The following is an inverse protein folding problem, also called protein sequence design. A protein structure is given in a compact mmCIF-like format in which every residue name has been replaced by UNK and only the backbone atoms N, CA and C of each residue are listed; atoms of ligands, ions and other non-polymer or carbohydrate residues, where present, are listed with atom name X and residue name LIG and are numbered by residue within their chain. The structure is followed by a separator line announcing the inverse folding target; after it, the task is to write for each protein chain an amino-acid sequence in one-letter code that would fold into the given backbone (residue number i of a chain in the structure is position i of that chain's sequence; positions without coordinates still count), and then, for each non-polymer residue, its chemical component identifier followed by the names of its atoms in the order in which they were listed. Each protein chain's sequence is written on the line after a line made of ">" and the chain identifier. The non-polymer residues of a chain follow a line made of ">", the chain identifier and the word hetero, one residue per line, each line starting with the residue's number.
data_IF_784128023225
#
_entry.id   IF_784128023225
#
_cell.length_a   1.000
_cell.length_b   1.000
_cell.length_c   1.000
_cell.angle_alpha   90.00
_cell.angle_beta   90.00
_cell.angle_gamma   90.00
#
_symmetry.space_group_name_H-M   'P 1'
#
loop_
_entity.id
_entity.type
_entity.pdbx_description
1 polymer ?
#
# COMPACT_ATOMS: atom_id res chain seq x y z
N UNK A 1 -0.45 13.95 25.44
CA UNK A 1 -0.69 12.34 24.90
C UNK A 1 -0.92 11.40 25.85
N UNK A 2 -1.92 10.82 26.13
CA UNK A 2 -1.59 9.09 26.45
C UNK A 2 -1.52 8.01 25.68
N UNK A 3 -0.62 7.11 26.15
CA UNK A 3 -0.25 5.76 25.37
C UNK A 3 -1.52 5.38 25.00
N UNK A 4 -2.99 5.25 25.55
CA UNK A 4 -3.63 5.02 24.94
C UNK A 4 -4.50 5.56 23.46
N UNK A 5 -4.23 7.04 23.89
CA UNK A 5 -4.85 7.94 22.61
C UNK A 5 -3.45 7.69 21.63
N UNK A 6 -2.40 7.51 21.88
CA UNK A 6 -1.64 6.74 20.79
C UNK A 6 -1.65 5.61 20.21
N UNK A 7 -2.21 4.80 21.29
CA UNK A 7 -2.51 3.36 20.43
C UNK A 7 -3.84 3.59 19.50
N UNK A 8 -4.64 4.29 19.84
CA UNK A 8 -5.98 4.41 19.44
C UNK A 8 -5.37 5.25 17.96
N UNK A 9 -4.98 5.96 17.71
CA UNK A 9 -4.57 6.75 16.37
C UNK A 9 -3.67 6.19 15.86
N UNK A 10 -2.69 4.73 16.42
CA UNK A 10 -1.99 3.78 15.52
C UNK A 10 -2.87 2.90 14.68
N UNK A 11 -4.01 2.43 15.44
CA UNK A 11 -4.75 1.66 14.63
C UNK A 11 -5.37 2.02 13.75
N UNK A 12 -5.58 3.93 14.07
CA UNK A 12 -6.74 4.70 12.63
C UNK A 12 -5.42 4.78 11.61
N UNK A 13 -4.37 4.96 12.12
CA UNK A 13 -3.37 5.01 10.76
C UNK A 13 -2.99 3.73 9.93
N UNK A 14 -3.19 2.40 11.00
CA UNK A 14 -2.65 1.44 10.48
C UNK A 14 -4.14 0.72 9.39
N UNK A 15 -5.31 0.82 10.04
CA UNK A 15 -6.19 0.87 9.44
C UNK A 15 -6.42 1.66 7.83
N UNK A 16 -6.04 3.12 7.77
CA UNK A 16 -5.94 3.43 7.05
C UNK A 16 -4.66 3.29 5.75
N UNK A 17 -3.44 2.83 6.55
CA UNK A 17 -2.34 2.06 5.89
C UNK A 17 -3.09 0.69 4.61
N UNK A 18 -3.85 -0.23 5.28
CA UNK A 18 -4.20 -0.94 4.99
C UNK A 18 -5.36 -0.90 3.32
N UNK A 19 -6.34 0.37 3.72
CA UNK A 19 -7.14 1.04 3.19
C UNK A 19 -6.19 1.49 1.80
N UNK A 20 -5.81 2.07 2.26
CA UNK A 20 -4.54 2.41 1.20
C UNK A 20 -3.79 1.61 0.19
N UNK A 21 -3.18 0.85 0.64
CA UNK A 21 -2.52 -0.49 0.12
C UNK A 21 -3.71 -1.46 -0.95
N UNK A 22 -4.96 -1.71 -0.14
CA UNK A 22 -5.81 -2.32 -0.82
C UNK A 22 -6.10 -1.53 -2.65
N UNK A 23 -6.40 -0.28 -2.08
CA UNK A 23 -6.67 1.02 -3.21
C UNK A 23 -5.50 0.27 -4.64
N UNK A 24 -4.25 0.68 -3.86
CA UNK A 24 -2.94 0.52 -5.15
C UNK A 24 -3.24 -1.05 -5.68
N UNK A 25 -3.48 -1.99 -4.70
CA UNK A 25 -3.71 -3.32 -5.12
C UNK A 25 -4.54 -3.39 -6.85
N UNK A 26 -5.83 -2.81 -6.02
CA UNK A 26 -7.10 -2.63 -7.19
C UNK A 26 -6.32 -1.90 -8.39
N UNK A 27 -5.91 -0.97 -8.27
CA UNK A 27 -5.63 0.17 -9.38
C UNK A 27 -4.35 -0.93 -10.46
N UNK A 28 -3.77 -1.55 -9.63
CA UNK A 28 -2.75 -2.30 -10.55
C UNK A 28 -3.24 -3.54 -10.81
N UNK A 29 -4.14 -3.88 -10.71
CA UNK A 29 -5.10 -5.01 -11.06
C UNK A 29 -5.67 -4.98 -12.17
N UNK A 30 -6.59 -3.64 -12.22
CA UNK A 30 -7.34 -2.96 -13.38
C UNK A 30 -6.17 -2.35 -14.85
N UNK A 31 -5.07 -2.23 -14.38
CA UNK A 31 -4.17 -2.01 -15.42
C UNK A 31 -3.56 -3.35 -16.33
N UNK A 32 -3.36 -4.11 -15.05
CA UNK A 32 -2.67 -5.55 -15.79
C UNK A 32 -4.05 -5.94 -16.63
N UNK A 33 -5.64 -5.68 -15.78
CA UNK A 33 -7.02 -6.34 -17.36
C UNK A 33 -6.92 -5.54 -18.42
N UNK A 34 -6.64 -4.33 -18.37
CA UNK A 34 -6.50 -3.66 -19.51
C UNK A 34 -5.20 -4.02 -20.51
N UNK A 35 -4.18 -4.04 -19.98
CA UNK A 35 -2.71 -4.62 -20.69
C UNK A 35 -3.57 -6.11 -21.69
N UNK A 36 -3.89 -6.76 -20.39
CA UNK A 36 -4.15 -8.20 -20.87
C UNK A 36 -5.20 -8.41 -22.01
N UNK A 37 -6.14 -7.13 -21.84
CA UNK A 37 -7.60 -7.17 -23.27
C UNK A 37 -6.70 -6.62 -24.17
N UNK A 38 -5.90 -5.33 -24.35
CA UNK A 38 -5.23 -5.24 -25.48
C UNK A 38 -4.27 -5.98 -26.38
N UNK A 39 -3.20 -7.06 -25.36
CA UNK A 39 -2.56 -7.88 -26.29
C UNK A 39 -3.50 -9.12 -26.26
N UNK A 40 -4.46 -9.62 -25.86
CA UNK A 40 -5.61 -10.35 -26.54
C UNK A 40 -5.96 -10.00 -27.85
N UNK A 41 -6.36 -8.67 -27.91
CA UNK A 41 -6.94 -7.68 -29.56
C UNK A 41 -5.63 -7.71 -30.39
N UNK A 42 -4.54 -7.96 -30.01
CA UNK A 42 -3.10 -7.76 -30.57
C UNK A 42 -2.88 -9.34 -31.33
N UNK A 43 -2.84 -10.42 -30.26
CA UNK A 43 -2.80 -11.18 -30.81
C UNK A 43 -4.04 -11.94 -31.64
N UNK A 44 -5.50 -11.60 -31.49
CA UNK A 44 -6.41 -12.04 -32.23
C UNK A 44 -6.13 -11.20 -33.80
N UNK A 45 -5.69 -10.73 -33.91
CA UNK A 45 -5.38 -9.59 -35.21
C UNK A 45 -4.44 -10.37 -35.76
N UNK A 46 -3.05 -10.64 -35.12
CA UNK A 46 -2.05 -11.25 -35.66
C UNK A 46 -2.41 -12.81 -36.15
N UNK A 47 -3.58 -13.58 -35.53
CA UNK A 47 -3.94 -14.84 -35.78
C UNK A 47 -5.03 -14.62 -37.41
N UNK A 48 -5.53 -13.40 -37.39
CA UNK A 48 -6.28 -12.57 -38.59
C UNK A 48 -5.48 -12.45 -39.99
N UNK A 49 -4.75 -12.18 -39.47
CA UNK A 49 -3.37 -11.57 -40.48
C UNK A 49 -2.54 -13.13 -40.81
N UNK A 50 -2.72 -13.75 -40.47
CA UNK A 50 -1.83 -15.30 -41.06
C UNK A 50 -2.67 -16.23 -41.47
N UNK A 51 -4.84 -15.60 -41.44
CA UNK A 51 -5.34 -16.50 -42.57
C UNK A 51 -4.87 -16.59 -43.58
N UNK A 52 -5.39 -17.26 -44.62
CA UNK A 52 -5.15 -17.80 -46.24
C UNK A 52 -5.88 -16.48 -47.17
N UNK A 53 -5.19 -16.04 -48.22
CA UNK A 53 -6.39 -15.17 -48.98
C UNK A 53 -7.49 -15.29 -49.15
N UNK A 54 -8.54 -14.68 -49.10
CA UNK A 54 -9.63 -15.22 -49.75
C UNK A 54 -10.91 -15.96 -47.72
N UNK A 55 -9.97 -16.12 -47.02
CA UNK A 55 -10.42 -16.98 -45.98
C UNK A 55 -11.61 -15.65 -45.73
N UNK A 56 -11.46 -14.11 -45.49
CA UNK A 56 -12.70 -13.25 -44.92
C UNK A 56 -12.34 -12.45 -46.04
N UNK A 57 -13.69 -11.95 -46.49
CA UNK A 57 -14.39 -10.55 -46.93
C UNK A 57 -13.23 -9.30 -47.05
N UNK A 58 -12.47 -8.60 -48.03
CA UNK A 58 -11.50 -7.47 -47.17
C UNK A 58 -12.51 -5.98 -46.36
N UNK A 59 -13.89 -6.49 -46.52
CA UNK A 59 -14.54 -5.34 -45.71
C UNK A 59 -14.68 -5.64 -44.70
N UNK A 60 -15.20 -6.57 -44.50
CA UNK A 60 -14.87 -7.84 -43.10
C UNK A 60 -13.46 -7.50 -42.33
N UNK A 61 -12.50 -7.51 -42.84
CA UNK A 61 -11.32 -7.12 -42.16
C UNK A 61 -10.70 -5.66 -42.05
N UNK A 62 -11.42 -4.98 -42.63
CA UNK A 62 -11.28 -3.76 -42.46
C UNK A 62 -11.93 -3.20 -41.54
N UNK A 63 -13.60 -3.81 -41.56
CA UNK A 63 -14.35 -3.14 -39.88
C UNK A 63 -13.64 -3.62 -39.11
N UNK A 64 -12.72 -4.96 -38.89
CA UNK A 64 -12.54 -5.57 -37.36
C UNK A 64 -11.16 -4.92 -37.28
N UNK A 65 -10.23 -4.79 -37.72
CA UNK A 65 -8.85 -3.87 -38.37
C UNK A 65 -8.97 -2.41 -37.16
N UNK A 66 -10.17 -1.44 -38.06
CA UNK A 66 -10.54 0.03 -37.26
C UNK A 66 -11.37 -0.75 -35.74
N UNK A 67 -12.06 -1.18 -35.85
CA UNK A 67 -12.54 -1.81 -34.52
C UNK A 67 -11.36 -2.11 -33.03
N UNK A 68 -10.65 -2.98 -33.42
CA UNK A 68 -9.30 -3.32 -33.03
C UNK A 68 -8.54 -1.95 -32.77
N UNK A 69 -8.09 -1.14 -33.74
CA UNK A 69 -7.39 0.17 -33.19
C UNK A 69 -8.15 1.05 -32.51
N UNK A 70 -9.22 1.52 -32.88
CA UNK A 70 -10.02 2.00 -31.33
C UNK A 70 -9.88 1.17 -30.64
N UNK A 71 -10.46 0.34 -29.82
CA UNK A 71 -10.53 -0.59 -28.69
C UNK A 71 -8.81 -0.67 -27.88
N UNK A 72 -7.68 -0.69 -28.97
CA UNK A 72 -6.59 -0.58 -28.22
C UNK A 72 -6.17 0.63 -28.07
N UNK A 73 -6.81 1.87 -28.72
CA UNK A 73 -6.68 3.22 -28.51
C UNK A 73 -7.34 3.77 -27.09
N UNK A 74 -8.27 2.81 -26.83
CA UNK A 74 -9.34 3.31 -25.30
C UNK A 74 -8.51 2.90 -24.28
N UNK A 75 -8.02 1.52 -24.52
CA UNK A 75 -7.59 0.72 -23.49
C UNK A 75 -6.30 1.36 -23.18
N UNK A 76 -5.22 2.10 -24.12
CA UNK A 76 -4.04 2.42 -23.99
C UNK A 76 -4.19 3.74 -23.52
N UNK A 77 -4.88 4.84 -23.84
CA UNK A 77 -5.62 6.06 -22.57
C UNK A 77 -6.37 5.85 -21.55
N UNK A 78 -6.75 4.67 -21.19
CA UNK A 78 -7.11 3.77 -19.75
C UNK A 78 -6.00 4.09 -19.21
N UNK A 79 -5.20 2.92 -19.45
CA UNK A 79 -4.13 2.33 -18.73
C UNK A 79 -3.18 3.90 -18.42
N UNK A 80 -2.81 4.75 -19.22
CA UNK A 80 -2.07 6.39 -18.85
C UNK A 80 -3.01 6.91 -17.77
N UNK A 81 -4.28 6.81 -17.85
CA UNK A 81 -4.83 6.98 -16.97
C UNK A 81 -4.98 6.37 -15.62
N UNK A 82 -4.63 5.34 -15.47
CA UNK A 82 -4.71 4.56 -14.41
C UNK A 82 -3.05 4.55 -13.87
N UNK A 83 -2.10 5.12 -14.78
CA UNK A 83 -0.74 5.14 -14.54
C UNK A 83 -0.49 6.43 -13.68
N UNK A 84 -1.55 7.72 -14.02
CA UNK A 84 -1.45 8.93 -12.81
C UNK A 84 -1.63 8.51 -11.44
N UNK A 85 -2.91 7.90 -11.34
CA UNK A 85 -4.04 7.12 -10.40
C UNK A 85 -2.81 6.49 -9.15
N UNK A 86 -1.90 5.51 -10.23
CA UNK A 86 -1.47 4.54 -9.36
C UNK A 86 -0.25 5.57 -8.60
N UNK A 87 0.47 6.44 -9.41
CA UNK A 87 1.20 7.30 -8.83
C UNK A 87 1.09 8.68 -7.76
N UNK A 88 -0.29 9.05 -7.79
CA UNK A 88 -0.96 9.42 -6.90
C UNK A 88 -1.25 8.23 -5.57
N UNK A 89 -2.08 7.00 -5.53
CA UNK A 89 -2.30 6.07 -4.05
C UNK A 89 -0.50 5.53 -3.86
N UNK A 90 0.54 5.66 -4.69
CA UNK A 90 1.94 5.47 -4.08
C UNK A 90 2.26 6.28 -2.83
N UNK A 91 1.83 7.65 -3.94
CA UNK A 91 2.71 8.93 -2.79
C UNK A 91 1.73 8.95 -1.18
N UNK A 92 0.35 8.37 -1.85
CA UNK A 92 -0.57 8.07 -0.24
C UNK A 92 0.01 7.41 0.85
N UNK A 93 -0.22 5.86 -0.16
CA UNK A 93 0.36 4.94 0.86
C UNK A 93 1.79 4.71 1.43
N UNK A 94 2.30 5.76 0.69
CA UNK A 94 3.97 5.73 1.17
C UNK A 94 4.07 6.80 2.53
N UNK A 95 3.00 8.02 2.72
CA UNK A 95 2.67 8.50 3.78
C UNK A 95 1.78 7.81 5.16
N UNK A 96 1.00 7.43 4.41
CA UNK A 96 0.38 6.20 5.62
C UNK A 96 1.27 5.87 6.57
N UNK A 97 2.51 4.90 5.70
CA UNK A 97 2.85 3.86 6.30
C UNK A 97 4.16 4.91 6.94
N UNK A 98 4.41 5.81 6.49
CA UNK A 98 5.52 7.02 7.60
C UNK A 98 5.26 7.13 8.83
N UNK A 99 3.63 7.34 8.89
CA UNK A 99 2.83 8.28 10.12
C UNK A 99 2.29 7.05 10.47
N UNK A 100 2.28 5.44 10.37
CA UNK A 100 2.00 4.56 11.57
C UNK A 100 3.53 3.90 12.23
N UNK A 101 4.38 4.53 11.53
CA UNK A 101 6.18 4.35 11.89
C UNK A 101 6.46 5.33 13.04
N UNK A 102 6.19 6.24 12.42
CA UNK A 102 6.05 7.66 13.82
C UNK A 102 5.32 7.25 14.66
N UNK A 103 4.21 6.94 14.97
CA UNK A 103 2.89 7.13 15.98
C UNK A 103 3.55 5.62 16.62
N UNK A 104 4.22 4.29 16.03
CA UNK A 104 5.06 3.63 17.07
C UNK A 104 6.26 4.15 18.21
N UNK A 105 7.12 4.85 16.97
CA UNK A 105 8.30 5.11 17.75
C UNK A 105 8.13 6.51 19.08
N UNK A 106 6.52 6.65 18.66
CA UNK A 106 6.67 7.97 20.04
C UNK A 106 6.01 7.12 20.73
N UNK A 107 5.10 6.13 21.01
CA UNK A 107 4.52 4.72 21.61
C UNK A 107 5.38 4.47 22.54
N UNK A 108 6.13 3.82 21.60
CA UNK A 108 7.41 3.06 22.61
C UNK A 108 8.53 4.55 23.33
N UNK A 109 8.79 5.35 23.18
CA UNK A 109 9.14 6.38 23.81
C UNK A 109 8.36 6.69 25.14
N UNK A 110 6.89 6.77 24.69
CA UNK A 110 6.09 7.56 25.83
C UNK A 110 5.94 6.49 27.09
N UNK A 111 6.47 5.10 26.39
CA UNK A 111 6.19 4.09 27.34
C UNK A 111 7.55 4.00 28.39
N UNK A 112 8.61 4.23 27.63
CA UNK A 112 9.95 3.79 28.09
C UNK A 112 10.08 5.03 29.02
N UNK A 113 9.48 6.31 29.11
CA UNK A 113 8.75 7.41 29.86
C UNK A 113 8.57 7.02 31.13
N UNK A 114 7.39 6.80 31.05
CA UNK A 114 6.37 6.12 31.89
C UNK A 114 7.04 4.85 32.67
N UNK A 115 7.93 3.97 31.98
CA UNK A 115 8.71 3.09 33.07
C UNK A 115 9.70 4.03 34.04
N UNK A 116 10.58 4.72 33.47
CA UNK A 116 11.47 5.37 34.49
C UNK A 116 11.15 6.40 35.33
N UNK A 117 9.79 6.75 35.01
CA UNK A 117 9.24 7.88 35.96
C UNK A 117 8.62 6.99 37.10
N UNK A 118 8.03 5.59 36.98
CA UNK A 118 7.50 4.32 38.09
C UNK A 118 8.92 3.64 38.75
N UNK A 119 9.74 3.53 37.87
CA UNK A 119 11.43 3.27 38.58
C UNK A 119 11.92 4.04 39.14
N UNK A 120 11.75 5.60 38.96
CA UNK A 120 12.66 6.27 39.98
C UNK A 120 11.54 6.60 41.04
N UNK A 121 10.33 6.85 41.07
CA UNK A 121 9.42 6.60 41.69
C UNK A 121 9.78 5.75 43.34
N UNK A 122 9.84 4.02 42.62
CA UNK A 122 9.93 2.64 43.30
C UNK A 122 11.42 2.78 44.02
N UNK A 123 12.06 3.84 43.62
CA UNK A 123 13.97 4.29 44.20
C UNK A 123 13.58 4.76 45.67
N UNK A 124 13.03 6.12 45.30
CA UNK A 124 12.85 6.84 46.48
C UNK A 124 12.17 6.58 47.40
N UNK A 125 11.05 5.27 46.83
CA UNK A 125 10.05 5.49 48.26
C UNK A 125 10.55 3.97 48.67
N UNK A 126 11.51 3.95 48.55
CA UNK A 126 12.08 2.17 48.77
C UNK A 126 12.62 2.62 50.68
N UNK A 127 12.47 1.57 51.51
CA UNK A 127 13.24 1.67 52.70
C UNK A 127 14.03 2.02 52.60
N UNK A 128 15.13 2.50 53.81
CA UNK A 128 16.46 2.59 53.46
C UNK A 128 16.88 0.96 53.43
N UNK A 129 18.45 1.08 53.24
CA UNK A 129 19.06 -0.69 53.23
C UNK A 129 19.45 -0.58 54.70
N UNK A 130 18.27 -2.13 55.38
CA UNK A 130 18.99 -2.27 56.72
C UNK A 130 20.26 -2.58 57.20
N UNK A 131 20.82 -1.58 58.32
CA UNK A 131 22.09 -2.09 58.39
C UNK A 131 22.37 -3.15 58.78
N UNK A 132 22.99 -3.93 58.55
CA UNK A 132 23.80 -5.25 58.60
C UNK A 132 24.30 -5.50 60.05
N UNK A 133 24.04 -5.34 61.44
CA UNK A 133 24.70 -5.34 62.62
C UNK A 133 25.99 -5.61 62.22
N UNK A 134 27.13 -4.36 62.50
CA UNK A 134 28.58 -4.75 62.56
C UNK A 134 28.69 -5.83 63.73
N UNK A 135 29.21 -7.07 63.27
CA UNK A 135 29.87 -8.26 63.57
C UNK A 135 30.79 -7.59 64.88
N UNK A 136 30.25 -6.74 66.06
CA UNK A 136 30.90 -6.89 67.43
C UNK A 136 31.85 -7.74 67.66
N UNK A 137 33.28 -7.65 67.74
CA UNK A 137 34.13 -8.75 68.37
C UNK A 137 34.48 -8.07 69.58
#
# INVERSE_FOLDING_TARGET
>A
MTPDQLEALRKLAEARGRADLAALEGLLRARRECAAEAESIRAARAAEDALPLGACPPELLGARGRWADHRIAELDARMAELDQRIDAARGRAAVSLGKDEALRALRDRALGEAARLRDARRERDAPPPEERPAKSG
#
